data_IF_244269670503
#
_entry.id   IF_244269670503
#
_cell.length_a   1.000
_cell.length_b   1.000
_cell.length_c   1.000
_cell.angle_alpha   90.00
_cell.angle_beta   90.00
_cell.angle_gamma   90.00
#
_symmetry.space_group_name_H-M   'P 1'
#
loop_
_entity.id
_entity.type
_entity.pdbx_description
1 polymer ?
#
# COMPACT_ATOMS: atom_id res chain seq x y z
N UNK A 1 -53.37 11.71 -30.79
CA UNK A 1 -52.57 10.74 -31.63
C UNK A 1 -51.09 11.54 -32.28
N UNK A 2 -50.93 12.89 -31.56
CA UNK A 2 -49.51 12.95 -31.62
C UNK A 2 -48.45 13.36 -30.24
N UNK A 3 -49.42 12.92 -29.60
CA UNK A 3 -48.73 12.82 -28.27
C UNK A 3 -47.68 11.78 -27.97
N UNK A 4 -48.06 10.50 -28.51
CA UNK A 4 -47.08 9.31 -27.90
C UNK A 4 -45.89 9.60 -29.33
N UNK A 5 -45.30 10.19 -30.21
CA UNK A 5 -44.69 10.24 -31.07
C UNK A 5 -43.66 11.15 -30.25
N UNK A 6 -44.07 11.91 -29.58
CA UNK A 6 -43.13 13.07 -28.74
C UNK A 6 -42.88 12.30 -27.34
N UNK A 7 -43.72 11.43 -26.86
CA UNK A 7 -43.11 10.86 -25.57
C UNK A 7 -42.27 9.91 -26.22
N UNK A 8 -42.08 8.62 -27.11
CA UNK A 8 -41.32 8.38 -27.54
C UNK A 8 -40.05 8.65 -27.73
N UNK A 9 -39.83 9.72 -28.78
CA UNK A 9 -38.73 10.77 -29.12
C UNK A 9 -37.65 11.02 -27.52
N UNK A 10 -38.84 11.71 -26.69
CA UNK A 10 -38.40 11.85 -25.32
C UNK A 10 -37.85 10.52 -24.63
N UNK A 11 -38.18 9.48 -24.54
CA UNK A 11 -37.46 8.41 -23.86
C UNK A 11 -36.62 7.86 -24.55
N UNK A 12 -36.37 7.75 -26.09
CA UNK A 12 -35.15 7.61 -26.52
C UNK A 12 -34.01 8.35 -26.59
N UNK A 13 -33.95 9.94 -26.30
CA UNK A 13 -33.16 10.61 -25.95
C UNK A 13 -32.61 10.50 -24.42
N UNK A 14 -33.84 10.02 -22.80
CA UNK A 14 -33.68 9.73 -22.26
C UNK A 14 -32.29 8.68 -22.02
N UNK A 15 -32.85 7.39 -22.44
CA UNK A 15 -31.88 6.27 -23.21
C UNK A 15 -30.82 6.45 -23.14
N UNK A 16 -30.55 7.70 -24.24
CA UNK A 16 -29.42 7.61 -25.02
C UNK A 16 -28.26 8.65 -23.99
N UNK A 17 -28.94 9.53 -23.09
CA UNK A 17 -28.15 10.57 -22.19
C UNK A 17 -28.15 9.23 -20.74
N UNK A 18 -28.40 8.50 -20.55
CA UNK A 18 -28.08 6.97 -19.60
C UNK A 18 -27.03 6.32 -20.26
N UNK A 19 -26.97 5.90 -21.87
CA UNK A 19 -26.26 5.22 -21.88
C UNK A 19 -24.93 6.33 -21.72
N UNK A 20 -24.88 7.64 -22.43
CA UNK A 20 -23.50 8.10 -22.24
C UNK A 20 -23.26 8.30 -21.07
N UNK A 21 -24.18 8.73 -20.12
CA UNK A 21 -23.52 8.39 -18.55
C UNK A 21 -23.10 7.65 -18.03
N UNK A 22 -23.60 6.09 -17.76
CA UNK A 22 -23.05 4.87 -17.74
C UNK A 22 -20.98 4.88 -18.29
N UNK A 23 -21.33 5.16 -19.39
CA UNK A 23 -20.23 4.90 -20.67
C UNK A 23 -18.90 5.50 -19.77
N UNK A 24 -19.29 7.24 -19.63
CA UNK A 24 -18.94 8.26 -18.42
C UNK A 24 -17.94 7.67 -17.03
N UNK A 25 -19.25 6.99 -16.40
CA UNK A 25 -18.70 6.62 -15.18
C UNK A 25 -17.82 5.89 -15.04
N UNK A 26 -17.88 4.68 -16.32
CA UNK A 26 -17.32 3.93 -16.37
C UNK A 26 -15.71 3.82 -16.84
N UNK A 27 -15.69 4.67 -17.87
CA UNK A 27 -14.90 5.50 -18.31
C UNK A 27 -13.84 6.10 -16.78
N UNK A 28 -14.24 6.55 -15.88
CA UNK A 28 -13.63 7.47 -14.86
C UNK A 28 -13.47 6.19 -14.03
N UNK A 29 -13.89 4.81 -13.62
CA UNK A 29 -13.62 4.36 -12.63
C UNK A 29 -12.74 3.58 -13.07
N UNK A 30 -12.34 3.04 -14.21
CA UNK A 30 -11.49 2.65 -14.78
C UNK A 30 -10.08 3.72 -14.49
N UNK A 31 -10.20 4.92 -15.13
CA UNK A 31 -8.98 5.68 -14.48
C UNK A 31 -8.77 5.63 -12.93
N UNK A 32 -9.93 5.49 -12.09
CA UNK A 32 -9.50 5.48 -10.57
C UNK A 32 -8.75 4.57 -10.21
N UNK A 33 -9.42 3.32 -10.94
CA UNK A 33 -8.56 2.21 -10.56
C UNK A 33 -7.12 1.89 -10.85
N UNK A 34 -6.91 1.99 -12.46
CA UNK A 34 -5.80 2.26 -13.17
C UNK A 34 -4.68 3.40 -12.33
N UNK A 35 -5.03 4.64 -11.99
CA UNK A 35 -4.24 5.68 -11.49
C UNK A 35 -4.16 5.46 -9.66
N UNK A 36 -4.82 5.09 -9.24
CA UNK A 36 -5.03 5.50 -7.37
C UNK A 36 -4.63 3.93 -6.96
N UNK A 37 -5.55 2.90 -7.28
CA UNK A 37 -5.84 2.10 -6.56
C UNK A 37 -5.09 1.07 -6.51
N UNK A 38 -5.08 0.56 -7.68
CA UNK A 38 -3.72 0.02 -8.53
C UNK A 38 -2.26 -0.16 -8.17
N UNK A 39 -1.72 1.09 -7.74
CA UNK A 39 -0.22 1.82 -7.93
C UNK A 39 -0.45 1.45 -5.94
N UNK A 40 -1.42 2.16 -5.18
CA UNK A 40 -1.25 1.72 -3.90
C UNK A 40 -1.80 0.49 -3.35
N UNK A 41 -2.07 -0.76 -3.94
CA UNK A 41 -2.09 -1.51 -3.48
C UNK A 41 -0.84 -2.35 -3.33
N UNK A 42 -0.36 -2.62 -5.04
CA UNK A 42 1.16 -2.73 -5.27
C UNK A 42 2.04 -2.07 -4.45
N UNK A 43 2.31 -0.97 -4.22
CA UNK A 43 3.27 -0.71 -3.39
C UNK A 43 3.29 -1.25 -1.79
N UNK A 44 1.71 -1.28 -1.31
CA UNK A 44 1.81 -2.00 0.27
C UNK A 44 2.35 -3.40 -0.16
N UNK A 45 2.09 -4.51 -1.65
CA UNK A 45 2.48 -5.35 -1.40
C UNK A 45 3.76 -5.70 -1.38
N UNK A 46 4.29 -5.28 -2.58
CA UNK A 46 5.78 -4.81 -2.59
C UNK A 46 6.79 -4.71 -1.72
N UNK A 47 6.30 -3.88 -0.72
CA UNK A 47 7.01 -3.47 0.55
C UNK A 47 6.83 -4.70 1.88
N UNK A 48 5.31 -5.08 1.86
CA UNK A 48 5.28 -6.06 2.56
C UNK A 48 5.99 -7.31 2.38
N UNK A 49 6.19 -7.50 0.97
CA UNK A 49 7.27 -8.72 0.67
C UNK A 49 8.66 -8.89 0.88
N UNK A 50 9.30 -7.41 0.86
CA UNK A 50 10.90 -6.98 0.74
C UNK A 50 10.82 -7.28 2.43
N UNK A 51 9.60 -6.86 3.22
CA UNK A 51 9.85 -7.06 4.65
C UNK A 51 9.49 -8.52 4.94
N UNK A 52 8.87 -9.23 4.47
CA UNK A 52 8.61 -10.52 4.93
C UNK A 52 9.89 -11.37 4.20
N UNK A 53 10.35 -11.02 3.54
CA UNK A 53 12.07 -12.05 2.51
C UNK A 53 12.79 -11.58 3.42
N UNK A 54 13.20 -10.21 4.19
CA UNK A 54 14.70 -10.20 5.00
C UNK A 54 13.98 -11.06 6.71
N UNK A 55 13.02 -10.82 7.00
CA UNK A 55 12.54 -11.36 8.12
C UNK A 55 12.87 -13.35 7.83
N UNK A 56 12.21 -13.65 7.27
CA UNK A 56 12.35 -14.92 6.86
C UNK A 56 13.86 -15.78 6.56
N UNK A 57 14.30 -14.62 5.79
CA UNK A 57 16.15 -14.90 5.76
C UNK A 57 16.89 -14.68 6.75
N UNK A 58 16.05 -13.74 8.19
CA UNK A 58 17.09 -13.52 9.19
C UNK A 58 17.85 -11.97 8.76
N UNK A 59 17.64 -11.87 7.56
CA UNK A 59 18.79 -10.70 7.31
C UNK A 59 18.60 -9.97 7.78
N UNK A 60 16.93 -9.31 8.23
CA UNK A 60 16.87 -8.11 9.00
C UNK A 60 17.19 -7.68 10.37
N UNK A 61 17.41 -8.64 11.41
CA UNK A 61 18.00 -9.05 12.36
C UNK A 61 19.71 -8.20 12.30
N UNK A 62 20.07 -8.30 11.41
CA UNK A 62 21.76 -7.49 11.22
C UNK A 62 21.42 -6.22 10.79
N UNK A 63 20.07 -5.97 10.59
CA UNK A 63 20.31 -4.13 10.11
C UNK A 63 19.80 -3.36 11.63
N UNK A 64 19.38 -4.36 12.77
CA UNK A 64 19.40 -3.17 14.02
C UNK A 64 20.91 -3.00 14.37
N UNK A 65 20.85 -2.11 15.41
CA UNK A 65 21.69 -2.03 16.17
C UNK A 65 21.33 -2.19 17.52
N UNK A 66 19.81 -2.64 17.87
CA UNK A 66 20.21 -3.07 19.50
C UNK A 66 19.49 -3.75 19.60
N UNK A 67 19.98 -4.47 20.36
CA UNK A 67 20.75 -6.20 21.06
C UNK A 67 19.04 -6.35 21.65
N UNK A 68 18.08 -5.62 22.02
CA UNK A 68 16.43 -6.39 22.38
C UNK A 68 15.89 -6.25 20.90
N UNK A 69 16.35 -5.62 20.13
CA UNK A 69 15.64 -5.86 18.53
C UNK A 69 16.04 -7.10 18.19
N UNK A 70 17.42 -7.24 18.38
CA UNK A 70 18.23 -8.19 17.55
C UNK A 70 17.31 -9.44 17.67
N UNK A 71 17.41 -9.74 19.50
CA UNK A 71 17.07 -11.24 20.18
C UNK A 71 15.46 -10.81 19.83
N UNK A 72 14.68 -9.76 19.97
CA UNK A 72 13.23 -10.36 19.76
C UNK A 72 13.20 -10.72 18.49
N UNK A 73 13.84 -10.30 16.96
CA UNK A 73 13.69 -10.60 15.82
C UNK A 73 14.43 -11.82 15.45
N UNK A 74 15.63 -12.57 16.44
CA UNK A 74 15.81 -14.01 16.25
C UNK A 74 14.91 -14.77 16.68
N UNK A 75 14.17 -14.54 17.45
CA UNK A 75 12.86 -15.22 18.30
C UNK A 75 11.77 -15.61 17.69
N UNK A 76 11.57 -14.34 16.76
CA UNK A 76 10.23 -14.56 15.97
C UNK A 76 10.69 -14.43 14.42
N UNK A 77 11.48 -14.90 13.69
CA UNK A 77 11.71 -15.17 12.38
C UNK A 77 10.69 -15.23 12.07
N UNK A 78 10.18 -16.20 12.46
CA UNK A 78 8.95 -16.78 11.16
C UNK A 78 7.50 -15.55 10.88
N UNK A 79 7.35 -14.70 11.56
CA UNK A 79 6.40 -13.64 11.70
C UNK A 79 6.24 -13.00 10.78
N UNK A 80 5.33 -12.73 9.92
CA UNK A 80 4.83 -11.86 8.84
C UNK A 80 4.27 -10.55 9.56
N UNK A 81 4.52 -9.68 8.48
CA UNK A 81 4.24 -8.04 8.34
C UNK A 81 2.43 -8.74 8.37
N UNK A 82 1.78 -8.02 8.93
CA UNK A 82 0.12 -7.60 8.85
C UNK A 82 -0.08 -6.59 8.10
N UNK A 83 0.40 -5.74 8.54
CA UNK A 83 0.43 -3.95 7.80
C UNK A 83 1.42 -2.99 7.86
N UNK A 84 1.51 -2.20 6.63
CA UNK A 84 2.43 -1.02 7.14
C UNK A 84 1.19 0.51 6.77
N UNK A 85 2.65 0.95 7.44
CA UNK A 85 1.58 2.98 7.17
C UNK A 85 2.55 3.17 6.37
N UNK A 86 1.81 4.76 5.72
CA UNK A 86 2.58 5.36 4.92
C UNK A 86 3.89 6.08 5.23
N UNK A 87 4.72 5.69 4.09
CA UNK A 87 6.54 6.95 4.81
C UNK A 87 6.11 8.09 5.33
N UNK A 88 6.83 8.04 6.32
CA UNK A 88 6.84 9.40 7.50
C UNK A 88 8.27 10.09 6.78
N UNK A 89 8.75 11.06 6.45
CA UNK A 89 9.26 11.59 5.87
C UNK A 89 10.48 10.54 4.89
N UNK A 90 10.64 11.36 3.46
CA UNK A 90 11.29 11.18 2.61
C UNK A 90 12.26 11.99 2.23
N UNK A 91 13.77 11.48 2.08
CA UNK A 91 14.73 12.44 1.50
C UNK A 91 14.63 12.15 0.17
N UNK A 92 14.14 11.40 -0.79
CA UNK A 92 13.67 11.41 -2.11
C UNK A 92 14.48 10.16 -2.50
N UNK A 93 15.65 9.37 -1.74
CA UNK A 93 16.11 7.83 -1.96
C UNK A 93 15.64 6.74 -0.78
N UNK A 94 15.26 7.81 0.45
CA UNK A 94 14.83 6.38 1.13
C UNK A 94 13.57 7.07 2.31
N UNK A 95 12.96 6.44 3.41
CA UNK A 95 12.03 6.83 3.72
C UNK A 95 11.95 5.45 5.17
N UNK A 96 11.09 6.19 6.14
CA UNK A 96 10.52 5.72 7.28
C UNK A 96 9.03 4.83 6.97
N UNK A 97 8.78 3.82 7.61
CA UNK A 97 7.26 3.50 7.96
C UNK A 97 7.51 2.54 8.78
N UNK A 98 6.32 1.92 9.07
CA UNK A 98 6.34 1.32 10.41
C UNK A 98 5.51 0.04 10.28
N UNK A 99 5.98 -1.26 10.31
CA UNK A 99 5.50 -2.61 9.73
C UNK A 99 4.48 -3.14 11.35
N UNK A 100 3.83 -3.43 11.24
CA UNK A 100 3.10 -4.40 12.18
C UNK A 100 2.75 -5.54 11.76
N UNK A 101 3.77 -6.65 13.13
CA UNK A 101 3.59 -7.49 12.78
C UNK A 101 2.29 -8.67 13.30
N UNK A 102 1.74 -10.08 12.72
CA UNK A 102 1.16 -10.83 13.19
C UNK A 102 0.54 -10.91 14.61
N UNK A 103 1.87 -10.64 15.61
CA UNK A 103 1.32 -10.56 16.85
C UNK A 103 1.10 -9.37 17.85
N UNK A 104 1.22 -8.44 16.26
CA UNK A 104 0.36 -6.85 17.53
C UNK A 104 1.78 -5.87 17.95
N UNK A 105 3.11 -6.65 17.38
CA UNK A 105 4.00 -5.38 17.76
C UNK A 105 4.51 -4.76 16.44
N UNK A 106 5.30 -3.43 16.54
CA UNK A 106 5.39 -2.79 15.77
C UNK A 106 6.87 -2.59 15.16
N UNK A 107 7.80 -2.70 14.07
CA UNK A 107 8.80 -2.70 13.47
C UNK A 107 8.82 -1.31 12.81
N UNK A 108 10.00 -0.05 13.30
CA UNK A 108 9.99 0.78 12.60
C UNK A 108 10.90 0.57 11.71
N UNK A 109 10.67 0.46 10.05
CA UNK A 109 11.09 0.10 9.23
C UNK A 109 12.27 1.45 8.54
N UNK A 110 13.70 1.60 8.19
CA UNK A 110 13.94 2.28 6.94
C UNK A 110 14.38 1.75 5.82
N UNK A 111 13.95 2.49 4.68
CA UNK A 111 13.79 1.92 3.05
C UNK A 111 14.38 2.42 2.57
N UNK A 112 15.62 1.91 1.63
CA UNK A 112 16.00 3.23 0.85
C UNK A 112 15.39 2.47 -0.67
N UNK A 113 15.79 3.65 -2.11
CA UNK A 113 14.49 3.04 -3.30
C UNK A 113 15.31 4.06 -4.52
N UNK A 114 15.69 3.39 -5.08
CA UNK A 114 16.18 4.41 -6.47
C UNK A 114 15.24 5.29 -6.84
N UNK A 115 14.20 4.86 -6.86
CA UNK A 115 13.18 6.01 -7.22
C UNK A 115 11.52 5.80 -6.52
N UNK A 116 11.00 6.75 -6.54
CA UNK A 116 9.88 7.17 -5.50
C UNK A 116 8.91 7.51 -6.91
N UNK A 117 8.25 6.67 -6.81
CA UNK A 117 6.48 6.98 -7.87
C UNK A 117 5.35 5.83 -7.53
N UNK A 118 4.36 5.35 -8.32
CA UNK A 118 3.69 4.30 -7.73
C UNK A 118 4.03 2.83 -7.80
N UNK A 119 5.52 2.97 -7.59
CA UNK A 119 5.77 2.07 -6.96
C UNK A 119 7.12 2.25 -6.41
N UNK A 120 7.81 1.49 -5.53
CA UNK A 120 9.41 1.57 -5.20
C UNK A 120 10.33 1.03 -6.16
N UNK A 121 11.27 1.31 -6.67
CA UNK A 121 12.42 0.92 -7.63
C UNK A 121 13.89 0.19 -6.85
N UNK A 122 14.04 -0.85 -6.41
CA UNK A 122 14.74 -1.85 -6.13
C UNK A 122 14.80 -1.27 -4.29
N UNK A 123 14.14 -1.56 -3.56
CA UNK A 123 13.80 -1.40 -2.28
C UNK A 123 14.52 -1.93 -1.60
N UNK A 124 15.52 -1.50 -0.49
CA UNK A 124 15.85 -2.62 0.38
C UNK A 124 16.05 -2.22 1.99
N UNK A 125 15.67 -2.81 3.10
CA UNK A 125 15.52 -2.15 3.78
C UNK A 125 17.25 -1.75 4.71
N UNK A 126 17.37 -1.04 4.97
CA UNK A 126 18.29 -0.01 5.43
C UNK A 126 19.10 -0.79 7.26
N UNK A 127 17.76 -0.04 8.04
CA UNK A 127 17.78 -0.24 9.40
C UNK A 127 16.25 -0.35 9.79
N UNK A 128 16.12 -1.41 11.00
CA UNK A 128 15.04 -1.34 11.48
C UNK A 128 14.69 -1.37 13.16
N UNK A 129 14.01 -0.58 13.84
CA UNK A 129 13.98 -0.27 14.85
C UNK A 129 12.84 -1.26 15.29
N UNK A 130 12.29 -1.68 16.66
CA UNK A 130 10.73 -1.81 17.60
C UNK A 130 10.64 -0.74 18.58
N UNK A 131 9.38 -0.89 17.85
CA UNK A 131 8.72 -0.33 19.39
C UNK A 131 7.32 -1.00 20.10
N UNK A 132 7.79 -1.15 20.97
CA UNK A 132 7.06 -2.40 21.87
C UNK A 132 5.65 -1.33 22.32
N UNK A 133 4.38 -2.30 21.79
CA UNK A 133 3.25 -1.74 21.92
C UNK A 133 2.81 -1.22 23.16
N UNK A 134 3.75 -1.20 23.75
CA UNK A 134 3.59 -0.33 25.56
C UNK A 134 3.65 0.98 24.99
N UNK A 135 4.29 1.68 24.39
CA UNK A 135 4.36 2.99 24.14
C UNK A 135 3.34 4.21 23.66
N UNK A 136 1.98 3.09 23.66
CA UNK A 136 0.59 3.83 23.29
C UNK A 136 -0.20 3.58 24.23
N UNK A 137 0.00 3.85 25.75
CA UNK A 137 -0.99 3.80 26.84
C UNK A 137 -0.34 4.38 28.08
#
# INVERSE_FOLDING_TARGET
MPDDINRDQLLSKEIALKKIIIVLATILTTIILGFFVIPEISYILQIKSVINSELSNGNITYKSTNQKIKDFLQKHHYQKVKDITEFQGSDGKSGYLVATLDNKNDLGIFISYEHFGPYLWNPHIISVNHFPSNYYN
#
